data_IF_729997228696
#
_entry.id   IF_729997228696
#
_cell.length_a   1.000
_cell.length_b   1.000
_cell.length_c   1.000
_cell.angle_alpha   90.00
_cell.angle_beta   90.00
_cell.angle_gamma   90.00
#
_symmetry.space_group_name_H-M   'P 1'
#
loop_
_entity.id
_entity.type
_entity.pdbx_description
1 polymer ?
#
# COMPACT_ATOMS: atom_id res chain seq x y z
N UNK A 1 -23.63 32.96 2.83
CA UNK A 1 -22.39 33.32 4.18
C UNK A 1 -21.97 32.15 4.63
N UNK A 2 -21.20 31.64 4.96
CA UNK A 2 -21.32 29.47 4.77
C UNK A 2 -20.09 30.06 6.05
N UNK A 3 -21.05 29.73 7.29
CA UNK A 3 -19.91 29.67 8.55
C UNK A 3 -18.62 29.16 8.90
N UNK A 4 -17.87 29.60 8.98
CA UNK A 4 -16.28 28.69 9.06
C UNK A 4 -16.22 28.60 10.72
N UNK A 5 -17.56 27.37 11.11
CA UNK A 5 -16.57 26.93 12.86
C UNK A 5 -15.16 27.20 12.45
N UNK A 6 -14.45 27.74 13.53
CA UNK A 6 -13.51 27.65 13.48
C UNK A 6 -13.52 26.77 14.78
N UNK A 7 -13.33 25.25 14.99
CA UNK A 7 -13.60 24.47 16.07
C UNK A 7 -12.11 24.58 17.04
N UNK A 8 -12.47 25.64 17.82
CA UNK A 8 -11.36 25.78 18.97
C UNK A 8 -11.08 24.76 19.74
N UNK A 9 -9.78 24.03 19.26
CA UNK A 9 -9.27 22.48 20.17
C UNK A 9 -8.82 22.99 21.36
N UNK A 10 -9.68 22.26 21.83
CA UNK A 10 -8.45 22.79 23.68
C UNK A 10 -6.90 22.90 23.46
N UNK A 11 -6.57 23.45 24.31
CA UNK A 11 -5.26 23.83 24.11
C UNK A 11 -4.69 23.16 25.58
N UNK A 12 -3.61 22.49 25.25
CA UNK A 12 -2.99 22.12 26.55
C UNK A 12 -1.42 22.06 26.76
N UNK A 13 -1.18 22.07 28.08
CA UNK A 13 0.40 22.41 28.48
C UNK A 13 1.05 21.39 28.27
N UNK A 14 2.38 21.40 26.85
CA UNK A 14 3.50 20.56 26.83
C UNK A 14 4.65 20.88 26.98
N UNK A 15 5.06 20.06 27.56
CA UNK A 15 6.62 20.19 27.95
C UNK A 15 7.18 18.53 27.74
N UNK A 16 7.50 18.83 26.76
CA UNK A 16 8.57 17.93 25.35
C UNK A 16 10.13 18.41 25.44
N UNK A 17 10.98 17.35 26.26
CA UNK A 17 12.41 17.30 25.71
C UNK A 17 12.35 17.20 24.03
N UNK A 18 13.51 17.64 23.82
CA UNK A 18 14.29 16.73 22.49
C UNK A 18 14.64 15.49 22.96
N UNK A 19 13.72 14.50 22.17
CA UNK A 19 13.82 13.23 22.16
C UNK A 19 13.61 12.20 20.90
N UNK A 20 13.81 10.54 21.41
CA UNK A 20 13.44 9.94 20.33
C UNK A 20 12.19 9.82 19.96
N UNK A 21 11.78 10.14 18.63
CA UNK A 21 10.51 10.58 18.11
C UNK A 21 9.19 9.65 18.54
N UNK A 22 9.77 8.76 18.37
CA UNK A 22 8.27 7.91 18.99
C UNK A 22 8.68 7.81 20.72
N UNK A 23 9.38 8.35 21.20
CA UNK A 23 8.75 8.40 22.94
C UNK A 23 8.61 9.82 23.25
N UNK A 24 8.30 10.42 21.94
CA UNK A 24 7.47 11.71 22.38
C UNK A 24 6.19 12.25 21.85
N UNK A 25 6.41 10.82 20.65
CA UNK A 25 4.68 10.62 20.40
C UNK A 25 3.96 10.32 21.17
N UNK A 26 4.41 8.99 22.29
CA UNK A 26 4.00 8.73 23.16
C UNK A 26 3.22 9.70 24.38
N UNK A 27 4.36 10.37 24.93
CA UNK A 27 4.27 11.42 25.68
C UNK A 27 3.42 12.87 25.08
N UNK A 28 2.96 12.76 24.02
CA UNK A 28 2.19 13.46 23.24
C UNK A 28 0.56 13.04 23.53
N UNK A 29 0.46 12.23 23.25
CA UNK A 29 -0.75 11.36 23.15
C UNK A 29 -1.54 11.39 24.85
N UNK A 30 -0.24 10.77 25.37
CA UNK A 30 -0.65 11.28 27.29
C UNK A 30 -1.06 12.72 27.70
N UNK A 31 -1.27 13.54 26.79
CA UNK A 31 -0.98 14.80 27.54
C UNK A 31 -2.32 15.12 26.97
N UNK A 32 -2.17 15.47 25.47
CA UNK A 32 -3.61 15.52 24.33
C UNK A 32 -4.44 14.53 24.20
N UNK A 33 -4.57 13.34 24.87
CA UNK A 33 -5.15 12.17 24.30
C UNK A 33 -5.62 11.78 22.98
N UNK A 34 -4.99 12.43 22.01
CA UNK A 34 -4.90 12.27 20.52
C UNK A 34 -3.93 11.17 20.68
N UNK A 35 -4.09 10.36 19.66
CA UNK A 35 -2.93 9.27 18.90
C UNK A 35 -2.87 9.77 17.64
N UNK A 36 -1.30 9.71 17.35
CA UNK A 36 -0.72 9.82 16.30
C UNK A 36 -0.50 8.22 16.02
N UNK A 37 -0.61 7.44 14.04
CA UNK A 37 -0.44 6.75 13.81
C UNK A 37 0.44 6.74 12.78
N UNK A 38 1.45 6.01 12.99
CA UNK A 38 2.97 5.77 12.37
C UNK A 38 2.96 4.38 12.05
N UNK A 39 3.97 4.22 11.16
CA UNK A 39 4.76 2.84 11.11
C UNK A 39 5.76 3.28 11.94
N UNK A 40 6.49 2.04 12.75
CA UNK A 40 7.85 1.99 13.61
C UNK A 40 9.12 2.20 12.44
N UNK A 41 8.67 1.85 11.54
CA UNK A 41 10.07 2.14 10.71
C UNK A 41 10.41 4.10 10.16
N UNK A 42 9.15 4.73 10.00
CA UNK A 42 9.31 6.12 9.88
C UNK A 42 9.66 7.02 10.99
N UNK A 43 9.07 6.12 12.39
CA UNK A 43 10.35 7.46 13.38
C UNK A 43 11.42 6.58 13.82
N UNK A 44 11.69 5.31 13.21
CA UNK A 44 13.36 4.88 13.86
C UNK A 44 14.11 5.33 13.86
N UNK A 45 14.99 6.29 14.43
CA UNK A 45 16.25 6.93 14.22
C UNK A 45 15.95 8.21 14.33
N UNK A 46 15.06 9.02 14.35
CA UNK A 46 14.33 10.56 14.35
C UNK A 46 14.38 10.84 15.78
N UNK A 47 14.98 12.11 15.76
CA UNK A 47 14.77 12.61 16.88
C UNK A 47 13.84 14.20 16.70
N UNK A 48 12.94 14.00 18.05
CA UNK A 48 11.74 14.99 17.85
C UNK A 48 12.04 16.29 18.58
N UNK A 49 11.56 17.69 17.63
CA UNK A 49 11.90 19.02 18.03
C UNK A 49 11.64 19.16 19.66
N UNK A 50 11.85 20.33 20.92
CA UNK A 50 11.04 20.43 21.95
C UNK A 50 9.90 21.25 21.88
N UNK A 51 9.46 20.71 22.38
CA UNK A 51 7.81 21.62 22.48
C UNK A 51 7.50 21.96 23.96
N UNK A 52 7.39 23.20 24.14
CA UNK A 52 6.81 24.13 25.12
C UNK A 52 5.98 24.52 25.31
N UNK A 53 4.83 24.64 25.84
CA UNK A 53 3.80 26.07 26.38
C UNK A 53 2.55 25.39 26.10
N UNK A 54 1.73 26.22 26.17
CA UNK A 54 0.33 26.55 25.87
C UNK A 54 -0.45 26.47 24.53
N UNK A 55 -0.59 24.70 23.80
CA UNK A 55 -0.60 24.51 22.60
C UNK A 55 -1.88 23.90 22.11
N UNK A 56 -2.39 23.72 20.61
CA UNK A 56 -3.52 22.61 20.08
C UNK A 56 -2.50 21.73 19.96
N UNK A 57 -3.19 20.49 20.18
CA UNK A 57 -2.74 19.31 19.61
C UNK A 57 -1.97 19.23 18.56
N UNK A 58 -2.54 20.07 17.39
CA UNK A 58 -2.08 20.14 16.26
C UNK A 58 -1.23 20.81 16.15
N UNK A 59 -0.82 22.14 16.41
CA UNK A 59 0.37 22.92 16.74
C UNK A 59 1.44 21.98 17.45
N UNK A 60 1.56 21.80 18.70
CA UNK A 60 2.42 20.71 19.54
C UNK A 60 2.81 19.81 18.82
N UNK A 61 1.98 19.14 17.48
CA UNK A 61 2.40 17.64 16.69
C UNK A 61 3.35 18.63 15.71
N UNK A 62 2.61 19.55 15.26
CA UNK A 62 3.71 20.12 13.81
C UNK A 62 4.83 20.67 14.21
N UNK A 63 5.12 21.52 15.57
CA UNK A 63 6.60 21.79 16.24
C UNK A 63 7.44 20.44 16.44
N UNK A 64 6.59 19.67 17.54
CA UNK A 64 7.51 18.25 17.17
C UNK A 64 7.85 17.36 16.52
N UNK A 65 7.36 17.66 14.75
CA UNK A 65 7.80 17.17 14.12
C UNK A 65 9.16 17.59 12.58
N UNK A 66 8.89 19.45 13.43
CA UNK A 66 9.89 20.18 13.00
C UNK A 66 11.65 19.34 12.89
N UNK A 67 12.10 19.55 11.76
CA UNK A 67 13.19 18.50 11.42
C UNK A 67 13.10 17.64 11.85
N UNK A 68 12.41 17.03 11.54
CA UNK A 68 12.21 15.17 11.38
C UNK A 68 12.09 14.66 10.19
N UNK A 69 11.40 15.61 8.93
CA UNK A 69 11.58 15.51 7.80
C UNK A 69 9.98 14.43 7.63
N UNK A 70 9.25 14.56 8.47
CA UNK A 70 7.86 14.10 8.53
C UNK A 70 6.74 15.39 8.54
N UNK A 71 5.48 14.71 7.87
CA UNK A 71 4.27 15.39 8.24
C UNK A 71 2.98 14.83 8.80
N UNK A 72 2.15 15.62 9.61
CA UNK A 72 1.29 15.04 9.95
C UNK A 72 -0.16 15.21 9.27
N UNK A 73 -0.69 14.40 8.87
CA UNK A 73 -2.28 14.75 7.90
C UNK A 73 -3.08 14.10 9.20
N UNK A 74 -4.17 15.16 9.10
CA UNK A 74 -5.43 15.18 9.82
C UNK A 74 -6.37 14.28 8.83
N UNK A 75 -6.74 12.87 9.85
CA UNK A 75 -7.96 11.79 9.07
C UNK A 75 -8.69 11.90 10.32
N UNK A 76 -9.60 12.36 9.22
CA UNK A 76 -11.59 12.37 10.02
C UNK A 76 -12.17 11.01 9.56
N UNK A 77 -12.83 9.75 9.89
CA UNK A 77 -13.02 8.80 9.61
C UNK A 77 -14.46 8.63 10.58
N UNK A 78 -15.25 9.39 9.99
CA UNK A 78 -17.14 9.35 10.61
C UNK A 78 -16.75 10.02 11.91
N UNK A 79 -17.08 9.63 13.37
CA UNK A 79 -16.72 10.19 14.79
C UNK A 79 -14.87 10.25 15.42
N UNK A 80 -14.09 9.51 14.42
CA UNK A 80 -12.96 9.52 14.95
C UNK A 80 -11.61 10.50 14.02
N UNK A 81 -11.16 10.99 14.76
CA UNK A 81 -10.46 12.02 14.35
C UNK A 81 -8.81 11.55 14.99
N UNK A 82 -7.82 11.18 13.81
CA UNK A 82 -6.66 10.87 14.31
C UNK A 82 -5.54 11.72 13.50
N UNK A 83 -4.14 11.47 13.99
CA UNK A 83 -3.01 12.11 12.80
C UNK A 83 -2.48 10.67 12.51
N UNK A 84 -1.46 11.33 11.10
CA UNK A 84 -1.05 10.09 10.25
C UNK A 84 0.00 10.76 9.64
N UNK A 85 1.14 9.92 10.52
CA UNK A 85 2.51 10.44 10.16
C UNK A 85 3.03 10.39 8.56
N UNK A 86 3.62 11.12 7.80
CA UNK A 86 4.00 10.92 6.39
C UNK A 86 5.47 11.50 6.21
N UNK A 87 6.20 10.90 5.42
CA UNK A 87 7.32 11.63 5.03
C UNK A 87 6.80 13.06 3.76
N UNK A 88 7.85 14.01 4.19
CA UNK A 88 8.17 15.32 3.52
C UNK A 88 9.26 15.05 2.70
N UNK A 89 9.19 16.14 1.48
CA UNK A 89 9.89 16.21 0.49
C UNK A 89 10.84 15.39 -0.23
N UNK A 90 11.80 14.96 -0.07
CA UNK A 90 13.03 14.23 -1.01
C UNK A 90 12.30 12.34 -0.74
N UNK A 91 12.04 12.41 0.65
CA UNK A 91 11.23 11.10 1.16
C UNK A 91 10.03 10.92 0.73
N UNK A 92 8.99 11.87 0.70
CA UNK A 92 8.12 11.36 0.08
C UNK A 92 7.91 11.41 -1.36
N UNK A 93 8.66 11.92 -1.92
CA UNK A 93 9.01 11.05 -3.40
C UNK A 93 9.99 10.22 -3.86
N UNK A 94 10.92 9.64 -2.79
CA UNK A 94 11.38 8.52 -3.05
C UNK A 94 10.35 7.56 -2.73
N UNK A 95 9.31 7.41 -2.01
CA UNK A 95 8.30 6.36 -1.32
C UNK A 95 7.01 6.45 -2.77
N UNK A 96 6.92 7.55 -3.02
CA UNK A 96 6.29 7.61 -4.47
C UNK A 96 6.79 7.71 -5.51
N UNK A 97 7.93 6.98 -5.98
CA UNK A 97 8.95 6.37 -7.14
C UNK A 97 8.60 4.99 -6.80
N UNK A 98 9.07 5.05 -5.98
CA UNK A 98 9.24 3.05 -5.05
C UNK A 98 7.40 2.54 -5.28
N UNK A 99 6.54 3.04 -4.86
CA UNK A 99 5.35 3.20 -5.06
C UNK A 99 4.45 2.77 -6.96
N UNK A 100 5.01 3.86 -7.68
CA UNK A 100 5.58 3.95 -9.08
C UNK A 100 5.82 2.55 -9.71
N UNK A 101 6.97 2.31 -9.57
CA UNK A 101 7.44 1.19 -9.80
C UNK A 101 6.29 -0.13 -9.58
N UNK A 102 5.85 -0.32 -8.15
CA UNK A 102 5.65 -1.64 -7.99
C UNK A 102 4.43 -1.37 -8.71
N UNK A 103 3.45 -0.32 -8.82
CA UNK A 103 2.33 -0.20 -9.90
C UNK A 103 2.46 -0.63 -11.20
N UNK A 104 3.72 -0.31 -12.14
CA UNK A 104 3.90 -0.49 -13.37
C UNK A 104 4.74 -1.55 -13.05
N UNK A 105 4.60 -2.74 -12.47
CA UNK A 105 5.54 -4.11 -12.44
C UNK A 105 4.01 -4.69 -12.08
N UNK A 106 3.38 -4.35 -11.17
CA UNK A 106 1.96 -4.78 -11.35
C UNK A 106 1.15 -5.22 -12.35
N UNK A 107 0.56 -4.12 -13.23
CA UNK A 107 0.58 -4.03 -14.87
C UNK A 107 1.18 -4.91 -15.50
N UNK A 108 2.37 -4.96 -15.22
CA UNK A 108 3.51 -5.97 -16.22
C UNK A 108 3.01 -7.43 -15.51
N UNK A 109 2.60 -7.52 -15.03
CA UNK A 109 2.72 -9.11 -13.93
C UNK A 109 1.02 -9.62 -14.84
N UNK A 110 -0.03 -8.64 -14.29
CA UNK A 110 -1.06 -8.65 -15.22
C UNK A 110 -1.18 -8.83 -16.40
N UNK A 111 -0.80 -8.64 -17.58
CA UNK A 111 -0.40 -8.39 -18.45
C UNK A 111 0.17 -9.80 -19.09
N UNK A 112 1.31 -10.09 -18.80
CA UNK A 112 2.15 -11.30 -18.93
C UNK A 112 1.43 -12.70 -18.45
N UNK A 113 0.49 -11.99 -17.73
CA UNK A 113 -0.01 -13.26 -16.82
C UNK A 113 -1.48 -13.96 -17.92
N UNK A 114 -1.83 -12.64 -18.24
CA UNK A 114 -2.75 -13.04 -18.94
C UNK A 114 -3.04 -13.20 -20.29
N UNK A 115 -1.70 -12.95 -21.02
CA UNK A 115 -1.08 -13.06 -22.48
C UNK A 115 -1.10 -15.02 -23.01
N UNK A 116 -0.51 -15.59 -21.30
CA UNK A 116 0.30 -16.92 -21.29
C UNK A 116 -1.69 -17.33 -21.15
N UNK A 117 -2.55 -16.71 -19.94
CA UNK A 117 -3.98 -17.35 -19.99
C UNK A 117 -4.55 -17.64 -21.37
N UNK A 118 -4.55 -16.28 -22.36
CA UNK A 118 -4.91 -16.62 -23.84
C UNK A 118 -4.44 -17.00 -24.88
N UNK A 119 -3.48 -17.66 -24.44
CA UNK A 119 -2.54 -19.14 -25.44
C UNK A 119 -3.20 -19.91 -25.34
N UNK A 120 -3.86 -20.43 -24.65
CA UNK A 120 -4.79 -21.60 -24.24
C UNK A 120 -5.67 -21.34 -24.39
N UNK A 121 -7.01 -22.05 -25.06
CA UNK A 121 -8.18 -22.37 -25.26
C UNK A 121 -9.15 -22.48 -24.18
N UNK A 122 -8.73 -23.23 -23.30
CA UNK A 122 -8.90 -24.25 -21.63
C UNK A 122 -9.35 -22.95 -20.79
N UNK A 123 -8.36 -22.01 -21.05
CA UNK A 123 -8.14 -21.45 -19.85
C UNK A 123 -8.45 -19.62 -20.27
N UNK A 124 -8.25 -19.71 -21.44
CA UNK A 124 -9.02 -17.99 -22.36
C UNK A 124 -10.69 -17.91 -22.37
N UNK A 125 -11.44 -19.22 -21.71
CA UNK A 125 -12.62 -18.71 -21.27
C UNK A 125 -13.20 -18.72 -20.15
N UNK A 126 -13.11 -16.80 -19.94
CA UNK A 126 -13.02 -16.16 -18.88
C UNK A 126 -14.64 -16.58 -18.23
N UNK A 127 -15.14 -17.34 -17.76
CA UNK A 127 -16.35 -17.49 -17.02
C UNK A 127 -16.53 -17.82 -15.60
N UNK A 128 -15.29 -18.22 -15.36
CA UNK A 128 -14.91 -18.72 -13.83
C UNK A 128 -13.76 -17.13 -13.41
N UNK A 129 -13.92 -17.30 -11.47
CA UNK A 129 -13.37 -16.79 -11.08
C UNK A 129 -12.23 -17.28 -10.17
N UNK A 130 -11.21 -17.28 -10.17
CA UNK A 130 -10.12 -17.91 -9.49
C UNK A 130 -9.07 -17.43 -8.69
N UNK A 131 -8.57 -17.52 -7.88
CA UNK A 131 -7.66 -16.95 -6.98
C UNK A 131 -5.81 -17.77 -6.73
N UNK A 132 -5.61 -17.10 -8.02
CA UNK A 132 -4.07 -17.38 -7.80
C UNK A 132 -3.25 -17.21 -7.12
N UNK A 133 -1.76 -17.85 -6.34
CA UNK A 133 -0.56 -17.42 -5.36
C UNK A 133 0.23 -17.59 -6.10
N UNK A 134 1.81 -17.26 -6.94
CA UNK A 134 3.03 -17.45 -7.30
C UNK A 134 3.79 -16.67 -6.52
N UNK A 135 5.29 -16.82 -6.98
CA UNK A 135 6.14 -16.02 -7.18
C UNK A 135 6.86 -15.66 -8.28
N UNK A 136 7.77 -14.73 -8.37
CA UNK A 136 8.34 -14.44 -9.76
C UNK A 136 10.05 -14.61 -9.05
N UNK A 137 10.95 -15.34 -9.50
CA UNK A 137 12.07 -15.49 -9.46
C UNK A 137 12.89 -14.34 -9.55
N UNK A 138 14.48 -13.87 -9.40
CA UNK A 138 15.68 -13.17 -10.09
C UNK A 138 15.63 -13.24 -11.63
N UNK A 139 15.59 -14.19 -11.79
CA UNK A 139 15.63 -14.38 -13.59
C UNK A 139 14.24 -13.42 -13.85
N UNK A 140 13.07 -13.32 -13.06
CA UNK A 140 12.03 -12.84 -13.89
C UNK A 140 10.86 -14.47 -14.01
N UNK A 141 11.26 -15.52 -13.60
CA UNK A 141 10.08 -16.26 -13.84
C UNK A 141 9.10 -16.46 -12.77
N UNK A 142 7.93 -17.34 -13.16
CA UNK A 142 7.12 -17.51 -12.69
C UNK A 142 7.02 -18.77 -11.60
N UNK A 143 6.80 -19.05 -10.60
CA UNK A 143 7.34 -20.35 -9.74
C UNK A 143 6.39 -20.53 -8.48
N UNK A 144 6.31 -21.91 -8.25
CA UNK A 144 5.30 -22.11 -6.79
C UNK A 144 3.75 -21.56 -7.16
N UNK A 145 3.70 -21.94 -8.57
CA UNK A 145 2.15 -21.50 -9.24
C UNK A 145 1.18 -22.57 -8.19
N UNK A 146 0.24 -21.62 -7.23
CA UNK A 146 -1.30 -22.55 -7.04
C UNK A 146 -2.16 -21.93 -6.94
N UNK A 147 -3.40 -22.58 -7.06
CA UNK A 147 -4.56 -22.34 -7.05
C UNK A 147 -5.01 -21.85 -5.69
N UNK A 148 -5.91 -21.14 -5.05
CA UNK A 148 -6.05 -21.01 -3.97
C UNK A 148 -8.13 -21.44 -4.10
N UNK A 149 -8.19 -21.10 -5.26
CA UNK A 149 -9.80 -20.90 -5.73
C UNK A 149 -10.05 -21.74 -6.80
N UNK A 150 -10.42 -23.07 -6.85
CA UNK A 150 -10.82 -23.89 -8.21
C UNK A 150 -12.04 -22.85 -8.93
N UNK A 151 -11.33 -23.32 -10.22
CA UNK A 151 -12.57 -22.85 -11.20
C UNK A 151 -14.00 -23.39 -11.44
N UNK A 152 -13.82 -24.78 -11.05
CA UNK A 152 -14.93 -25.56 -11.17
C UNK A 152 -14.83 -26.61 -12.01
N UNK A 153 -13.71 -26.60 -12.94
CA UNK A 153 -12.84 -27.87 -13.38
C UNK A 153 -11.59 -27.76 -13.29
N UNK A 154 -11.33 -29.43 -12.83
CA UNK A 154 -10.47 -29.65 -12.49
C UNK A 154 -8.90 -30.07 -13.17
N UNK A 155 -9.78 -29.91 -15.18
CA UNK A 155 -8.65 -30.07 -16.08
C UNK A 155 -8.10 -28.73 -16.07
N UNK A 156 -9.32 -27.36 -16.05
CA UNK A 156 -8.68 -26.24 -16.11
C UNK A 156 -7.80 -25.89 -14.91
N UNK A 157 -7.96 -26.53 -13.99
CA UNK A 157 -7.07 -25.80 -12.70
C UNK A 157 -6.13 -26.35 -13.19
N UNK A 158 -5.74 -27.42 -13.66
CA UNK A 158 -4.24 -28.05 -13.37
C UNK A 158 -3.88 -27.18 -15.04
N UNK A 159 -4.16 -27.13 -15.92
CA UNK A 159 -3.36 -26.32 -17.10
C UNK A 159 -3.35 -24.77 -16.40
N UNK A 160 -4.29 -23.92 -16.07
CA UNK A 160 -3.72 -23.06 -15.51
C UNK A 160 -2.86 -22.93 -14.26
N UNK A 161 -2.43 -24.02 -13.70
CA UNK A 161 -1.16 -23.67 -12.64
C UNK A 161 0.19 -24.22 -13.74
N UNK A 162 -0.01 -25.30 -14.49
CA UNK A 162 0.68 -25.37 -15.30
C UNK A 162 1.21 -24.16 -16.34
N UNK A 163 0.40 -23.43 -16.69
CA UNK A 163 0.32 -22.29 -17.37
C UNK A 163 1.54 -21.41 -17.04
N UNK A 164 1.01 -20.91 -15.88
CA UNK A 164 1.97 -20.13 -15.01
C UNK A 164 2.93 -19.91 -14.65
N UNK A 165 3.32 -21.45 -14.14
CA UNK A 165 4.87 -21.74 -13.82
C UNK A 165 5.73 -21.72 -15.45
N UNK A 166 5.06 -21.43 -16.51
CA UNK A 166 5.87 -21.27 -17.65
C UNK A 166 6.12 -19.90 -18.55
N UNK A 167 5.31 -19.17 -17.51
CA UNK A 167 5.27 -17.76 -17.49
C UNK A 167 6.52 -16.63 -16.96
N UNK A 168 7.15 -15.97 -17.73
CA UNK A 168 7.75 -14.92 -17.74
C UNK A 168 7.74 -13.61 -17.92
N UNK A 169 8.06 -12.56 -16.72
CA UNK A 169 7.85 -11.16 -16.60
C UNK A 169 8.87 -10.58 -16.62
N UNK A 170 9.32 -9.68 -15.79
CA UNK A 170 10.41 -9.53 -15.57
C UNK A 170 11.40 -9.36 -14.41
N UNK A 171 12.51 -8.90 -14.20
CA UNK A 171 13.05 -9.07 -12.61
C UNK A 171 11.70 -8.28 -11.62
N UNK A 172 11.46 -9.10 -10.52
CA UNK A 172 10.73 -8.14 -9.53
C UNK A 172 11.56 -6.90 -8.82
N UNK A 173 10.73 -6.07 -8.13
CA UNK A 173 11.51 -4.44 -8.11
C UNK A 173 11.90 -5.19 -6.36
N UNK A 174 13.07 -4.93 -5.70
CA UNK A 174 13.58 -5.60 -4.77
C UNK A 174 12.78 -5.61 -3.73
N UNK A 175 12.10 -4.51 -3.18
CA UNK A 175 10.56 -4.15 -2.23
C UNK A 175 9.67 -4.77 -2.27
N UNK A 176 9.70 -5.75 -3.76
CA UNK A 176 8.51 -6.57 -3.88
C UNK A 176 7.79 -7.45 -2.50
N UNK A 177 6.78 -7.46 -2.16
CA UNK A 177 6.41 -8.45 -1.44
C UNK A 177 5.86 -9.71 -2.21
N UNK A 178 6.59 -11.01 -1.15
CA UNK A 178 5.86 -11.99 -1.94
C UNK A 178 5.52 -13.25 -1.11
N UNK A 179 4.87 -14.27 -1.31
CA UNK A 179 4.03 -14.36 -2.77
C UNK A 179 3.08 -13.27 -3.73
N UNK A 180 2.98 -13.27 -4.89
CA UNK A 180 2.00 -12.51 -5.13
C UNK A 180 0.31 -13.10 -5.27
N UNK A 181 -0.73 -12.46 -5.18
CA UNK A 181 -1.90 -13.13 -5.50
C UNK A 181 -2.59 -12.05 -6.23
N UNK A 182 -3.36 -13.01 -7.48
CA UNK A 182 -4.21 -12.69 -8.33
C UNK A 182 -5.17 -13.22 -8.40
N UNK A 183 -6.31 -12.25 -8.65
CA UNK A 183 -8.00 -12.62 -8.87
C UNK A 183 -7.94 -12.49 -10.51
N UNK A 184 -8.47 -13.76 -10.34
CA UNK A 184 -9.16 -13.81 -12.08
C UNK A 184 -10.41 -13.71 -12.13
N UNK A 185 -11.28 -12.40 -12.71
CA UNK A 185 -12.57 -12.68 -12.78
C UNK A 185 -12.74 -13.04 -14.09
N UNK A 186 -14.87 -13.60 -14.24
CA UNK A 186 -14.99 -13.65 -15.46
C UNK A 186 -15.12 -12.21 -16.48
N UNK A 187 -15.34 -12.22 -17.52
CA UNK A 187 -15.33 -11.17 -18.39
C UNK A 187 -16.62 -10.25 -18.45
N UNK A 188 -17.74 -11.10 -17.95
CA UNK A 188 -18.74 -9.82 -17.39
C UNK A 188 -18.57 -9.41 -16.06
N UNK A 189 -17.87 -9.67 -15.12
CA UNK A 189 -17.71 -8.89 -13.59
C UNK A 189 -16.07 -7.82 -13.92
N UNK A 190 -15.98 -7.26 -15.22
CA UNK A 190 -14.83 -6.55 -15.39
C UNK A 190 -13.97 -7.49 -15.44
N UNK A 191 -13.45 -8.67 -15.45
CA UNK A 191 -12.43 -9.37 -16.00
C UNK A 191 -12.14 -8.51 -17.20
N UNK A 192 -10.54 -8.91 -17.30
CA UNK A 192 -10.12 -8.87 -19.22
C UNK A 192 -10.40 -9.54 -20.24
N UNK A 193 -10.60 -9.18 -21.25
CA UNK A 193 -11.00 -10.32 -22.51
C UNK A 193 -9.95 -10.89 -23.18
N UNK A 194 -9.95 -11.66 -23.91
CA UNK A 194 -9.15 -12.05 -24.58
C UNK A 194 -8.96 -11.78 -26.44
N UNK A 195 -10.50 -10.89 -26.30
CA UNK A 195 -10.54 -10.62 -28.04
C UNK A 195 -10.21 -9.11 -28.04
N UNK A 196 -9.41 -8.67 -26.54
CA UNK A 196 -8.80 -7.24 -26.70
C UNK A 196 -7.28 -7.37 -27.00
N UNK A 197 -6.96 -8.44 -26.78
CA UNK A 197 -5.37 -8.36 -27.21
C UNK A 197 -4.86 -9.28 -28.44
N UNK A 198 -5.95 -8.90 -29.42
CA UNK A 198 -6.14 -9.29 -30.93
C UNK A 198 -5.43 -8.08 -32.00
N UNK A 199 -5.78 -6.96 -31.76
CA UNK A 199 -5.91 -6.21 -32.35
C UNK A 199 -4.06 -5.94 -32.41
N UNK A 200 -3.30 -5.54 -33.61
CA UNK A 200 -2.09 -5.32 -33.72
C UNK A 200 -1.32 -4.30 -33.89
#
# INVERSE_FOLDING_TARGET
MTLHSSSVEPQFDFDLPAQPLASALNRFADVSGRAALFSSTLVAGRSASPVRGRLTPRDALLRLLEGTGLAMEEVSAGRVNAFVLKPLGAQAEAAASVRARLERYDGLVQARVWDALCADPRTAQGDYRSLLRFRVDAAGRVHRAQLLGSTGDTRRDAVLVATLERVRIDRPPPDMKQPLAMLILPAQAGGPSCEDAARP
#
